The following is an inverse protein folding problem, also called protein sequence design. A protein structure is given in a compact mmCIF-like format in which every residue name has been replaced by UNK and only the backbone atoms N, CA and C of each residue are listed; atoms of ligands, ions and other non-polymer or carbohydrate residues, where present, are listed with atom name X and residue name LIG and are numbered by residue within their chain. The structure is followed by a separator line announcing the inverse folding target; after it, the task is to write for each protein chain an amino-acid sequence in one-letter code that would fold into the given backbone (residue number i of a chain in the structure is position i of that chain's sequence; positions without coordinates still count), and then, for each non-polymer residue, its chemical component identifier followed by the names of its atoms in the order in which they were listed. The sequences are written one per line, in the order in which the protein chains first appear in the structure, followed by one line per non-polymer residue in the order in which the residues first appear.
data_IF_440266078534
#
_entry.id   IF_440266078534
#
_cell.length_a   1.000
_cell.length_b   1.000
_cell.length_c   1.000
_cell.angle_alpha   90.00
_cell.angle_beta   90.00
_cell.angle_gamma   90.00
#
_symmetry.space_group_name_H-M   'P 1'
#
loop_
_entity.id
_entity.type
_entity.pdbx_description
1 polymer ?
#
# COMPACT_ATOMS: atom_id res chain seq x y z
N UNK A 1 -0.32 7.28 -30.36
CA UNK A 1 -1.01 6.73 -29.27
C UNK A 1 0.19 6.81 -27.99
N UNK A 2 0.25 8.01 -27.09
CA UNK A 2 0.97 7.82 -25.98
C UNK A 2 0.42 7.06 -25.06
N UNK A 3 0.62 5.81 -24.87
CA UNK A 3 0.20 4.99 -23.80
C UNK A 3 1.24 5.15 -22.78
N UNK A 4 0.66 6.29 -21.87
CA UNK A 4 1.96 6.31 -20.42
C UNK A 4 1.59 5.80 -19.23
N UNK A 5 1.84 3.75 -19.55
CA UNK A 5 1.63 2.87 -18.49
C UNK A 5 2.51 3.29 -17.21
N UNK A 6 2.23 3.90 -16.26
CA UNK A 6 2.99 3.47 -15.31
C UNK A 6 2.88 2.02 -13.98
N UNK A 7 3.73 1.59 -14.59
CA UNK A 7 3.81 0.01 -13.77
C UNK A 7 5.23 0.44 -12.35
N UNK A 8 5.11 0.20 -11.29
CA UNK A 8 5.25 0.55 -10.45
C UNK A 8 5.55 -0.46 -9.41
N UNK A 9 6.78 -1.25 -8.43
CA UNK A 9 6.97 -1.98 -7.75
C UNK A 9 7.71 -1.98 -6.65
N UNK A 10 7.38 -1.49 -5.12
CA UNK A 10 8.15 -1.38 -3.95
C UNK A 10 8.16 -2.56 -3.15
N UNK A 11 9.14 -3.29 -2.71
CA UNK A 11 9.03 -4.67 -1.88
C UNK A 11 9.54 -4.03 -1.08
N UNK A 12 8.79 -4.33 0.64
CA UNK A 12 8.88 -3.88 1.82
C UNK A 12 9.27 -4.87 2.49
N UNK A 13 9.98 -5.49 3.59
CA UNK A 13 10.31 -6.30 4.38
C UNK A 13 9.84 -6.15 5.82
N UNK A 14 9.14 -7.47 6.20
CA UNK A 14 8.06 -7.21 7.31
C UNK A 14 9.05 -7.78 8.81
N UNK A 15 9.84 -6.59 9.46
CA UNK A 15 10.54 -7.34 10.65
C UNK A 15 9.64 -8.37 11.78
N UNK A 16 8.29 -8.30 11.86
CA UNK A 16 8.07 -9.14 12.90
C UNK A 16 8.60 -10.50 13.02
N UNK A 17 8.71 -11.36 11.96
CA UNK A 17 8.77 -12.52 12.33
C UNK A 17 10.20 -13.44 11.59
N UNK A 18 10.84 -12.25 11.45
CA UNK A 18 12.62 -12.29 11.29
C UNK A 18 13.24 -13.01 12.51
N UNK A 19 12.76 -12.75 13.68
CA UNK A 19 13.57 -13.30 14.80
C UNK A 19 12.97 -15.07 14.53
N UNK A 20 12.67 -15.66 13.99
CA UNK A 20 11.59 -17.12 13.45
C UNK A 20 12.52 -17.84 12.21
N UNK A 21 12.89 -17.18 11.31
CA UNK A 21 13.30 -17.42 10.22
C UNK A 21 12.23 -17.24 9.13
N UNK A 22 11.20 -16.61 9.79
CA UNK A 22 10.07 -16.53 8.38
C UNK A 22 10.30 -14.99 7.89
N UNK A 23 10.74 -15.00 6.89
CA UNK A 23 10.68 -13.82 6.09
C UNK A 23 9.78 -13.41 5.31
N UNK A 24 8.77 -12.75 5.67
CA UNK A 24 7.58 -12.02 5.09
C UNK A 24 7.91 -10.32 4.74
N UNK A 25 7.95 -10.67 3.22
CA UNK A 25 7.91 -9.39 2.56
C UNK A 25 6.92 -9.31 1.81
N UNK A 26 6.79 -7.90 1.50
CA UNK A 26 4.97 -7.58 0.81
C UNK A 26 5.99 -6.55 -0.47
N UNK A 27 4.91 -6.74 -1.11
CA UNK A 27 4.95 -6.05 -2.58
C UNK A 27 4.20 -5.28 -2.94
N UNK A 28 4.24 -4.23 -2.73
CA UNK A 28 2.99 -3.12 -3.72
C UNK A 28 3.59 -2.88 -5.16
N UNK A 29 2.40 -3.33 -6.21
CA UNK A 29 2.46 -3.32 -7.55
C UNK A 29 1.75 -1.88 -7.45
N UNK A 30 1.69 -0.75 -8.41
CA UNK A 30 0.89 0.15 -9.03
C UNK A 30 1.11 -0.08 -10.45
N UNK A 31 -0.36 -0.64 -11.07
CA UNK A 31 -0.30 -0.63 -12.48
C UNK A 31 -1.84 0.00 -13.30
N UNK A 32 -1.70 1.06 -14.09
CA UNK A 32 -2.94 1.81 -14.61
C UNK A 32 -4.45 2.19 -13.81
N UNK A 33 -3.98 2.54 -12.26
CA UNK A 33 -4.86 2.28 -11.59
C UNK A 33 -5.41 1.54 -10.65
N UNK A 34 -4.99 0.52 -11.06
CA UNK A 34 -4.69 -1.01 -10.15
C UNK A 34 -3.59 -0.61 -8.96
N UNK A 35 -4.30 -1.26 -7.66
CA UNK A 35 -3.04 -1.38 -6.72
C UNK A 35 -3.21 -2.39 -6.06
N UNK A 36 -2.05 -3.61 -6.29
CA UNK A 36 -1.85 -4.91 -5.73
C UNK A 36 -0.78 -4.77 -4.95
N UNK A 37 -1.35 -5.51 -3.71
CA UNK A 37 -0.22 -5.80 -2.51
C UNK A 37 -0.61 -7.24 -2.48
N UNK A 38 1.04 -7.85 -2.66
CA UNK A 38 1.31 -9.47 -2.46
C UNK A 38 2.44 -9.54 -1.45
N UNK A 39 2.12 -10.51 -1.04
CA UNK A 39 2.86 -11.32 -0.01
C UNK A 39 3.94 -11.91 -0.89
N UNK A 40 5.43 -12.36 -0.37
CA UNK A 40 5.99 -13.00 -1.14
C UNK A 40 6.68 -13.75 0.29
N UNK A 41 6.51 -14.95 0.31
CA UNK A 41 6.97 -16.16 1.27
C UNK A 41 8.54 -17.10 1.09
N UNK A 42 9.00 -16.65 1.18
CA UNK A 42 10.71 -17.58 1.27
C UNK A 42 11.44 -17.47 0.06
N UNK A 43 10.97 -16.16 -0.89
CA UNK A 43 11.19 -15.90 -2.04
C UNK A 43 10.63 -17.00 -3.23
N UNK A 44 10.09 -18.04 -3.18
CA UNK A 44 9.70 -18.57 -4.18
C UNK A 44 8.07 -18.19 -3.94
N UNK A 45 7.22 -17.81 -3.21
CA UNK A 45 5.52 -18.01 -3.55
C UNK A 45 5.22 -16.38 -3.47
N UNK A 46 4.40 -16.03 -4.10
CA UNK A 46 3.89 -14.78 -4.31
C UNK A 46 2.34 -14.99 -4.13
N UNK A 47 1.85 -14.65 -3.15
CA UNK A 47 0.25 -14.73 -2.46
C UNK A 47 -0.15 -13.43 -2.44
N UNK A 48 -1.55 -12.92 -3.43
CA UNK A 48 -1.99 -11.58 -3.70
C UNK A 48 -2.52 -11.70 -2.21
N UNK A 49 -2.49 -10.16 -1.18
CA UNK A 49 -3.31 -9.92 -0.51
C UNK A 49 -4.48 -9.04 -0.37
N UNK A 50 -3.99 -8.11 -1.42
CA UNK A 50 -4.84 -7.02 -1.21
C UNK A 50 -5.36 -6.80 -2.84
N UNK A 51 -5.87 -6.10 -3.43
CA UNK A 51 -6.45 -5.55 -4.71
C UNK A 51 -7.91 -4.65 -4.61
N UNK A 52 -6.92 -2.87 -4.89
CA UNK A 52 -8.18 -2.28 -5.24
C UNK A 52 -7.91 -1.50 -6.10
N UNK A 53 -8.77 -0.92 -6.84
CA UNK A 53 -8.90 0.32 -8.23
C UNK A 53 -8.87 1.28 -7.47
N UNK A 54 -7.88 2.43 -7.92
CA UNK A 54 -8.01 3.63 -6.99
C UNK A 54 -9.58 4.11 -7.65
N UNK A 55 -10.34 4.09 -8.39
CA UNK A 55 -11.68 4.56 -8.12
C UNK A 55 -12.30 4.47 -6.58
N UNK A 56 -11.80 3.57 -6.31
CA UNK A 56 -13.06 2.94 -5.22
C UNK A 56 -12.00 3.40 -3.63
N UNK A 57 -10.71 4.21 -4.00
CA UNK A 57 -10.16 4.93 -2.65
C UNK A 57 -10.58 6.86 -2.57
N UNK A 58 -11.63 6.32 -1.05
CA UNK A 58 -12.25 7.19 -0.61
C UNK A 58 -11.52 8.15 0.03
N UNK A 59 -10.02 8.04 0.57
CA UNK A 59 -9.35 9.22 0.82
C UNK A 59 -8.11 8.46 1.36
N UNK A 60 -6.76 9.67 1.41
CA UNK A 60 -5.23 8.47 1.60
C UNK A 60 -4.47 9.45 2.40
N UNK A 61 -3.77 9.10 3.30
CA UNK A 61 -2.57 10.22 3.64
C UNK A 61 -1.14 8.83 3.35
N UNK A 62 -0.18 9.97 3.11
CA UNK A 62 1.15 9.52 2.86
C UNK A 62 2.27 10.05 4.06
N UNK A 63 2.58 9.90 4.89
CA UNK A 63 3.32 10.37 5.57
C UNK A 63 3.41 9.26 7.32
N UNK A 64 3.44 9.36 8.21
CA UNK A 64 3.58 9.16 9.26
C UNK A 64 2.44 8.23 9.50
N UNK A 65 1.84 6.87 9.48
CA UNK A 65 0.79 6.11 9.80
C UNK A 65 0.11 7.00 10.98
N UNK A 66 0.47 7.11 12.14
CA UNK A 66 -0.17 7.92 13.34
C UNK A 66 -0.89 9.25 12.94
N UNK A 67 -0.53 9.92 11.79
CA UNK A 67 -1.29 10.91 11.17
C UNK A 67 -2.48 10.52 10.72
N UNK A 68 -2.71 9.55 10.02
CA UNK A 68 -3.49 8.85 9.06
C UNK A 68 -5.11 8.54 10.20
N UNK A 69 -4.93 9.37 11.34
CA UNK A 69 -5.72 9.35 12.45
C UNK A 69 -7.83 9.16 11.59
N UNK A 70 -7.69 10.39 10.85
CA UNK A 70 -9.14 10.88 9.69
C UNK A 70 -9.40 9.90 8.94
N UNK A 71 -8.96 8.59 8.14
CA UNK A 71 -8.74 7.42 7.67
C UNK A 71 -9.34 6.74 8.15
N UNK A 72 -9.89 6.35 9.70
CA UNK A 72 -10.05 5.29 10.46
C UNK A 72 -8.90 4.10 10.75
N UNK A 73 -9.45 3.35 12.01
CA UNK A 73 -8.47 2.37 12.44
C UNK A 73 -8.37 1.33 11.14
N UNK A 74 -6.86 1.09 11.08
CA UNK A 74 -6.27 0.26 9.80
C UNK A 74 -6.80 -0.91 10.57
N UNK A 75 -7.30 -1.57 9.51
CA UNK A 75 -7.99 -3.37 9.34
C UNK A 75 -6.89 -4.17 8.57
N UNK A 76 -5.67 -3.41 8.05
CA UNK A 76 -4.63 -4.30 7.26
C UNK A 76 -4.13 -3.65 7.41
N UNK A 77 -2.75 -4.02 7.68
CA UNK A 77 -1.33 -3.53 7.52
C UNK A 77 0.09 -4.46 6.82
N UNK A 78 0.24 -3.47 6.09
CA UNK A 78 1.17 -4.17 4.71
C UNK A 78 2.57 -3.38 5.24
N UNK A 79 3.20 -2.90 6.39
CA UNK A 79 4.09 -1.72 6.42
C UNK A 79 5.21 -3.08 6.96
N UNK A 80 6.49 -2.50 6.97
CA UNK A 80 7.51 -3.10 7.85
C UNK A 80 7.52 -3.04 9.18
N UNK A 81 6.78 -2.30 9.51
CA UNK A 81 6.50 -1.60 11.30
C UNK A 81 7.55 -1.15 11.75
N UNK A 82 8.53 -0.54 10.70
CA UNK A 82 9.88 0.10 10.94
C UNK A 82 9.61 1.73 11.72
N UNK A 83 9.75 2.14 12.62
CA UNK A 83 9.87 3.27 13.45
C UNK A 83 10.37 4.17 12.15
N UNK A 84 9.15 5.58 11.78
CA UNK A 84 9.33 6.43 11.72
C UNK A 84 9.80 6.33 9.59
N UNK A 85 9.29 4.99 9.57
CA UNK A 85 8.67 4.41 7.93
C UNK A 85 8.05 5.79 7.50
N UNK A 86 7.81 6.06 6.13
CA UNK A 86 6.88 6.66 5.30
C UNK A 86 5.56 5.14 4.88
N UNK A 87 4.88 5.61 5.51
CA UNK A 87 3.16 5.11 4.76
C UNK A 87 2.27 5.51 3.99
N UNK A 88 1.95 5.10 3.65
CA UNK A 88 0.21 5.44 2.96
C UNK A 88 -0.51 4.85 3.39
N UNK A 89 -1.61 5.83 4.14
CA UNK A 89 -2.83 4.81 4.73
C UNK A 89 -3.77 4.90 3.76
N UNK A 90 -4.75 4.14 3.31
CA UNK A 90 -5.41 4.45 2.50
C UNK A 90 -6.88 3.95 3.28
N UNK A 91 -8.09 4.71 2.44
CA UNK A 91 -9.67 4.20 2.72
C UNK A 91 -9.84 3.77 1.66
N UNK A 92 -10.50 2.27 1.44
CA UNK A 92 -10.91 1.71 0.01
C UNK A 92 -12.20 1.14 0.72
N UNK A 93 -13.27 2.01 -0.18
CA UNK A 93 -14.66 1.29 -0.15
C UNK A 93 -15.03 0.35 -1.31
N UNK A 94 -14.75 -1.19 -0.78
CA UNK A 94 -15.05 -2.26 -1.83
C UNK A 94 -16.66 -2.91 -1.78
N UNK A 95 -17.13 -3.42 -2.67
CA UNK A 95 -18.24 -4.21 -2.32
C UNK A 95 -18.13 -4.78 -1.25
N UNK A 96 -17.01 -5.73 -0.25
CA UNK A 96 -16.86 -6.60 0.37
C UNK A 96 -17.01 -5.33 2.08
N UNK A 97 -16.86 -4.27 1.57
CA UNK A 97 -17.21 -3.13 2.86
C UNK A 97 -15.77 -2.63 2.13
N UNK A 98 -15.80 -1.75 3.99
CA UNK A 98 -14.38 -0.74 3.76
C UNK A 98 -13.14 -1.15 4.27
N UNK A 99 -11.97 -1.01 3.86
CA UNK A 99 -11.04 -1.32 4.15
C UNK A 99 -10.04 0.21 4.47
N UNK A 100 -9.24 -0.17 5.74
CA UNK A 100 -7.87 0.92 5.96
C UNK A 100 -7.12 0.24 5.86
N UNK A 101 -6.67 0.26 4.92
CA UNK A 101 -5.00 -0.42 4.78
C UNK A 101 -4.14 0.45 4.70
N UNK A 102 -2.34 0.19 5.17
CA UNK A 102 -1.15 0.63 5.70
C UNK A 102 -0.26 -0.10 4.93
N UNK A 103 0.52 0.71 4.33
CA UNK A 103 1.37 -0.21 3.21
C UNK A 103 2.59 0.95 3.20
N UNK A 104 4.19 0.68 2.91
CA UNK A 104 4.96 1.66 2.34
C UNK A 104 4.56 1.48 1.03
N UNK A 105 4.19 3.19 0.27
CA UNK A 105 4.12 3.25 -0.85
C UNK A 105 5.71 3.20 -1.44
N UNK A 106 6.81 3.64 -1.19
CA UNK A 106 7.94 3.94 -1.69
C UNK A 106 8.15 5.36 -2.28
N UNK A 107 8.91 5.84 -3.30
CA UNK A 107 9.07 7.14 -3.60
C UNK A 107 7.86 7.64 -5.11
N UNK A 108 8.38 6.42 -5.55
CA UNK A 108 7.34 6.82 -7.07
C UNK A 108 5.99 6.73 -7.32
N UNK A 109 5.54 5.73 -6.50
CA UNK A 109 3.79 5.55 -6.15
C UNK A 109 3.56 6.78 -4.84
N UNK A 110 4.24 7.24 -4.55
CA UNK A 110 3.91 8.63 -3.24
C UNK A 110 3.71 9.82 -4.41
N UNK A 111 4.88 9.44 -5.23
CA UNK A 111 4.85 10.76 -5.91
C UNK A 111 3.26 10.89 -7.05
N UNK A 112 3.13 9.35 -7.24
CA UNK A 112 1.99 9.64 -8.68
C UNK A 112 0.67 9.67 -7.53
N UNK A 113 0.39 9.57 -5.95
CA UNK A 113 -0.59 9.39 -5.42
C UNK A 113 -0.89 11.24 -5.34
N UNK A 114 0.37 12.17 -4.94
CA UNK A 114 0.27 13.31 -4.81
C UNK A 114 -0.28 14.07 -6.07
N UNK A 115 0.29 13.60 -7.46
CA UNK A 115 -0.15 14.24 -8.69
C UNK A 115 -1.55 13.63 -9.20
N UNK A 116 -1.66 12.65 -9.01
CA UNK A 116 -2.88 12.01 -9.69
C UNK A 116 -4.19 12.03 -8.76
N UNK A 117 -3.58 11.68 -7.80
CA UNK A 117 -4.87 11.49 -6.60
C UNK A 117 -5.08 12.87 -5.67
N UNK A 118 -4.79 13.69 -5.76
CA UNK A 118 -4.56 14.70 -4.58
C UNK A 118 -5.64 15.27 -3.90
N UNK A 119 -6.94 15.02 -4.88
CA UNK A 119 -7.74 15.25 -4.50
C UNK A 119 -8.80 14.49 -3.37
N UNK A 120 -8.16 13.19 -3.49
CA UNK A 120 -8.12 12.33 -2.20
C UNK A 120 -7.29 12.32 -1.41
N UNK A 121 -6.28 13.28 -1.08
CA UNK A 121 -5.37 13.24 0.08
C UNK A 121 -6.09 14.14 1.03
N UNK A 122 -5.98 13.40 2.69
CA UNK A 122 -6.35 13.91 3.76
C UNK A 122 -5.63 14.75 4.64
#
# INVERSE_FOLDING_TARGET
MNENYSEYAVKVQSGLLSRLGFQKEYETIYLDGTLEISAIYQKQRRKRKFLCEMKEVAGFHVGRKEDAVRLGKITRDYSSGRAGAVCCVMKVNTEKGVHVICFEPGEELAEILDKRYRVQKV
#
